data_IF_262766288967
#
_entry.id   IF_262766288967
#
_cell.length_a   1.000
_cell.length_b   1.000
_cell.length_c   1.000
_cell.angle_alpha   90.00
_cell.angle_beta   90.00
_cell.angle_gamma   90.00
#
_symmetry.space_group_name_H-M   'P 1'
#
loop_
_entity.id
_entity.type
_entity.pdbx_description
1 polymer ?
#
# COMPACT_ATOMS: atom_id res chain seq x y z
N UNK A 1 -26.63 6.54 -8.23
CA UNK A 1 -26.00 6.11 -7.01
C UNK A 1 -25.91 6.68 -5.94
N UNK A 2 -26.35 5.80 -4.80
CA UNK A 2 -26.13 6.00 -3.18
C UNK A 2 -25.09 6.35 -2.61
N UNK A 3 -24.70 7.37 -1.95
CA UNK A 3 -23.36 7.73 -1.16
C UNK A 3 -22.62 5.96 -0.07
N UNK A 4 -23.58 5.41 0.10
CA UNK A 4 -23.46 4.09 0.69
C UNK A 4 -22.69 3.26 -0.39
N UNK A 5 -22.82 3.57 -1.64
CA UNK A 5 -22.02 2.30 -3.01
C UNK A 5 -21.10 2.70 -3.22
N UNK A 6 -21.08 4.50 -3.13
CA UNK A 6 -19.31 5.54 -3.34
C UNK A 6 -18.73 4.88 -2.25
N UNK A 7 -19.31 5.06 -0.75
CA UNK A 7 -17.97 4.80 0.14
C UNK A 7 -17.44 2.90 0.22
N UNK A 8 -18.22 2.23 -0.50
CA UNK A 8 -18.33 0.89 -0.42
C UNK A 8 -17.43 0.71 -1.59
N UNK A 9 -17.65 1.60 -3.05
CA UNK A 9 -16.22 1.22 -3.81
C UNK A 9 -15.00 1.79 -3.84
N UNK A 10 -15.35 3.00 -2.92
CA UNK A 10 -13.89 3.57 -2.64
C UNK A 10 -12.78 2.93 -1.49
N UNK A 11 -14.04 1.88 -1.01
CA UNK A 11 -12.76 1.20 0.04
C UNK A 11 -12.73 -0.12 -0.84
N UNK A 12 -13.35 -0.71 -1.80
CA UNK A 12 -13.03 -2.03 -2.16
C UNK A 12 -11.59 -1.89 -3.36
N UNK A 13 -11.72 -0.07 -3.90
CA UNK A 13 -10.53 -0.04 -4.30
C UNK A 13 -9.27 0.19 -3.93
N UNK A 14 -9.50 1.01 -2.75
CA UNK A 14 -8.52 0.87 -2.31
C UNK A 14 -7.55 -0.42 -1.87
N UNK A 15 -8.75 -1.50 -0.96
CA UNK A 15 -7.81 -2.80 -0.42
C UNK A 15 -7.18 -3.41 -1.71
N UNK A 16 -7.73 -3.29 -3.06
CA UNK A 16 -7.23 -4.00 -4.40
C UNK A 16 -5.84 -3.14 -4.38
N UNK A 17 -5.67 -1.74 -4.62
CA UNK A 17 -4.88 -0.85 -4.86
C UNK A 17 -3.37 -1.38 -4.05
N UNK A 18 -4.11 -1.15 -2.57
CA UNK A 18 -2.69 -1.83 -1.29
C UNK A 18 -2.59 -3.17 -1.28
N UNK A 19 -3.57 -4.12 -2.01
CA UNK A 19 -3.51 -5.94 -2.24
C UNK A 19 -1.80 -5.78 -2.74
N UNK A 20 -2.38 -5.26 -4.46
CA UNK A 20 -1.59 -4.97 -5.46
C UNK A 20 -0.62 -3.98 -5.31
N UNK A 21 -0.29 -3.27 -4.56
CA UNK A 21 0.91 -2.87 -3.85
C UNK A 21 1.97 -3.90 -3.27
N UNK A 22 1.69 -4.36 -2.05
CA UNK A 22 1.95 -5.33 -1.12
C UNK A 22 3.31 -5.95 -2.20
N UNK A 23 2.16 -7.29 -3.35
CA UNK A 23 2.18 -7.86 -3.87
C UNK A 23 3.86 -7.46 -4.80
N UNK A 24 3.34 -6.15 -5.13
CA UNK A 24 5.14 -5.15 -5.80
C UNK A 24 6.26 -5.32 -4.82
N UNK A 25 6.03 -5.40 -3.51
CA UNK A 25 6.73 -5.31 -2.73
C UNK A 25 7.46 -6.66 -2.16
N UNK A 26 6.37 -7.63 -2.35
CA UNK A 26 7.02 -9.17 -1.58
C UNK A 26 8.13 -9.61 -2.86
N UNK A 27 8.01 -8.93 -3.71
CA UNK A 27 8.29 -9.18 -5.37
C UNK A 27 10.12 -8.53 -4.80
N UNK A 28 10.74 -8.42 -4.18
CA UNK A 28 11.86 -8.20 -3.45
C UNK A 28 13.05 -7.35 -4.91
N UNK A 29 13.04 -7.64 -5.62
CA UNK A 29 14.03 -6.83 -6.57
C UNK A 29 13.06 -5.49 -6.96
N UNK A 30 11.94 -5.21 -6.78
CA UNK A 30 11.33 -4.31 -7.27
C UNK A 30 12.00 -3.33 -6.31
N UNK A 31 12.01 -3.33 -4.63
CA UNK A 31 12.34 -2.54 -3.55
C UNK A 31 13.81 -1.70 -3.62
N UNK A 32 14.51 -2.39 -4.36
CA UNK A 32 16.23 -1.81 -4.76
C UNK A 32 16.14 -0.80 -5.64
N UNK A 33 14.59 -0.93 -6.38
CA UNK A 33 14.48 1.06 -7.31
C UNK A 33 14.13 1.96 -6.77
N UNK A 34 14.85 2.75 -6.85
CA UNK A 34 14.58 4.27 -6.12
C UNK A 34 13.11 4.30 -6.48
N UNK A 35 13.08 4.12 -8.39
CA UNK A 35 11.64 4.58 -8.76
C UNK A 35 10.80 3.68 -7.75
N UNK A 36 11.08 2.43 -7.48
CA UNK A 36 9.43 2.06 -6.84
C UNK A 36 9.52 2.32 -5.67
N UNK A 37 10.56 2.41 -4.68
CA UNK A 37 10.74 3.09 -3.08
C UNK A 37 10.05 4.43 -3.51
N UNK A 38 9.86 5.55 -4.62
CA UNK A 38 9.27 6.87 -4.81
C UNK A 38 7.71 6.24 -5.03
N UNK A 39 7.36 5.68 -5.60
CA UNK A 39 6.32 5.20 -5.98
C UNK A 39 5.30 4.45 -4.50
N UNK A 40 6.04 3.54 -3.62
CA UNK A 40 5.81 3.18 -2.71
C UNK A 40 5.60 4.18 -1.44
N UNK A 41 6.29 5.29 -1.08
CA UNK A 41 6.19 6.05 0.00
C UNK A 41 5.21 7.64 -0.55
N UNK A 42 4.97 7.47 -2.17
CA UNK A 42 3.54 8.20 -2.59
C UNK A 42 2.89 7.63 -2.03
N UNK A 43 2.46 6.49 -2.54
CA UNK A 43 0.97 5.61 -2.44
C UNK A 43 0.79 5.50 -0.52
N UNK A 44 1.91 5.64 0.03
CA UNK A 44 1.62 5.81 1.90
C UNK A 44 1.20 6.95 2.06
N UNK A 45 1.59 7.89 1.35
CA UNK A 45 1.10 9.26 1.46
C UNK A 45 -0.54 9.49 0.83
N UNK A 46 -1.06 8.84 0.04
CA UNK A 46 -2.56 8.59 -0.65
C UNK A 46 -3.11 7.96 0.95
N UNK A 47 -2.64 7.25 0.77
CA UNK A 47 -3.49 5.85 1.75
C UNK A 47 -3.58 6.29 3.37
N UNK A 48 -2.67 7.29 3.72
CA UNK A 48 -2.89 7.40 5.36
C UNK A 48 -3.23 8.11 5.43
N UNK A 49 -4.53 8.79 4.67
CA UNK A 49 -5.76 9.45 4.96
C UNK A 49 -6.93 8.26 5.63
N UNK A 50 -6.87 6.52 5.57
CA UNK A 50 -7.17 5.92 6.12
C UNK A 50 -6.59 4.68 6.93
N UNK A 51 -6.29 5.38 8.09
CA UNK A 51 -4.78 4.73 9.32
C UNK A 51 -5.60 3.59 9.95
N UNK A 52 -7.51 3.55 9.96
CA UNK A 52 -7.78 2.70 10.57
C UNK A 52 -8.63 1.62 9.55
N UNK A 53 -8.32 1.72 8.67
CA UNK A 53 -8.38 0.47 7.37
C UNK A 53 -7.24 -0.60 7.83
N UNK A 54 -7.66 -2.00 7.67
CA UNK A 54 -6.83 -2.54 8.18
C UNK A 54 -5.72 -3.00 7.34
N UNK A 55 -6.33 -3.32 5.30
CA UNK A 55 -5.43 -3.11 4.76
C UNK A 55 -4.38 -2.17 4.45
N UNK A 56 -4.68 -1.31 4.83
CA UNK A 56 -3.44 -0.04 4.97
C UNK A 56 -2.86 -0.26 6.13
N UNK A 57 -2.77 -0.85 6.92
CA UNK A 57 -2.20 -1.53 8.05
C UNK A 57 -1.08 -2.39 7.80
N UNK A 58 -1.84 -3.01 7.29
CA UNK A 58 -0.93 -4.63 6.61
C UNK A 58 -0.13 -4.64 5.35
N UNK A 59 -0.51 -3.61 4.60
CA UNK A 59 0.59 -3.00 3.99
C UNK A 59 2.11 -1.98 4.44
N UNK A 60 1.40 -1.28 5.13
CA UNK A 60 2.32 -0.30 5.69
C UNK A 60 3.20 -1.34 6.68
N UNK A 61 3.02 -2.24 7.32
CA UNK A 61 3.47 -2.97 8.28
C UNK A 61 4.93 -4.24 6.98
N UNK A 62 4.29 -4.58 5.90
CA UNK A 62 4.95 -5.12 4.80
C UNK A 62 5.85 -4.41 4.24
N UNK A 63 5.78 -3.08 3.77
CA UNK A 63 6.85 -2.17 3.58
C UNK A 63 7.89 -1.98 4.11
N UNK A 64 7.52 -1.81 5.33
CA UNK A 64 8.20 -1.60 6.42
C UNK A 64 9.38 -2.92 6.96
N UNK A 65 9.06 -3.76 7.09
CA UNK A 65 9.87 -5.24 6.80
C UNK A 65 10.45 -5.62 5.72
N UNK A 66 9.61 -5.08 4.47
CA UNK A 66 11.12 -5.58 3.37
C UNK A 66 11.96 -4.56 3.37
N UNK A 67 11.70 -3.16 3.47
CA UNK A 67 12.45 -1.68 3.73
C UNK A 67 13.47 -2.35 4.91
N UNK A 68 13.50 -3.23 5.83
CA UNK A 68 14.53 -3.79 6.92
C UNK A 68 15.25 -4.61 6.23
N UNK A 69 14.81 -5.44 5.86
CA UNK A 69 15.26 -6.54 4.77
C UNK A 69 16.05 -6.29 3.56
N UNK A 70 16.31 -4.65 3.43
CA UNK A 70 17.40 -4.25 2.16
C UNK A 70 17.91 -3.40 3.24
N UNK A 71 18.00 -3.18 4.19
CA UNK A 71 19.26 -2.14 5.03
C UNK A 71 20.30 -3.18 5.42
N UNK A 72 19.69 -4.54 5.84
CA UNK A 72 20.96 -5.75 6.57
C UNK A 72 21.65 -6.26 5.90
#
# INVERSE_FOLDING_TARGET
MNEGERFQLLNGELEAAVTTAGLAVDGGDALQSSRFQRYVTDFQREVSAHPTNPAVQEFNDKVQDATTELDD
#
